data_IF_676334063455
#
_entry.id   IF_676334063455
#
_cell.length_a   1.000
_cell.length_b   1.000
_cell.length_c   1.000
_cell.angle_alpha   90.00
_cell.angle_beta   90.00
_cell.angle_gamma   90.00
#
_symmetry.space_group_name_H-M   'P 1'
#
loop_
_entity.id
_entity.type
_entity.pdbx_description
1 polymer ?
2 non-polymer ?
3 non-polymer ?
4 water ?
#
# COMPACT_ATOMS: atom_id res chain seq x y z
N UNK A 6 -13.55 0.74 -21.45
CA UNK A 6 -14.42 1.32 -20.34
C UNK A 6 -13.93 0.83 -18.97
N UNK A 7 -13.97 1.70 -17.95
CA UNK A 7 -13.62 1.37 -16.54
C UNK A 7 -14.74 0.53 -15.92
N UNK A 8 -14.45 -0.73 -15.59
CA UNK A 8 -15.43 -1.65 -14.97
C UNK A 8 -15.28 -1.62 -13.46
N UNK A 9 -14.04 -1.68 -12.95
CA UNK A 9 -13.73 -1.84 -11.50
C UNK A 9 -12.88 -0.66 -11.03
N UNK A 10 -13.48 0.25 -10.23
CA UNK A 10 -12.77 1.41 -9.68
C UNK A 10 -11.44 1.09 -8.96
N UNK A 11 -10.47 1.99 -9.07
CA UNK A 11 -9.11 1.77 -8.52
C UNK A 11 -9.26 1.46 -7.02
N UNK A 12 -10.08 2.20 -6.28
CA UNK A 12 -10.07 2.07 -4.79
C UNK A 12 -10.68 0.72 -4.40
N UNK A 13 -11.63 0.18 -5.15
CA UNK A 13 -12.16 -1.18 -4.88
C UNK A 13 -11.06 -2.21 -5.17
N UNK A 14 -10.31 -2.03 -6.26
CA UNK A 14 -9.28 -3.00 -6.73
C UNK A 14 -8.12 -3.06 -5.71
N UNK A 15 -7.73 -1.91 -5.18
CA UNK A 15 -6.67 -1.80 -4.13
C UNK A 15 -7.14 -2.59 -2.91
N UNK A 16 -8.37 -2.31 -2.45
CA UNK A 16 -8.97 -3.03 -1.30
C UNK A 16 -9.01 -4.54 -1.57
N UNK A 17 -9.48 -4.99 -2.73
CA UNK A 17 -9.51 -6.44 -3.10
C UNK A 17 -8.10 -7.06 -2.98
N UNK A 18 -7.10 -6.45 -3.60
CA UNK A 18 -5.72 -7.01 -3.66
C UNK A 18 -5.09 -7.02 -2.25
N UNK A 19 -5.26 -5.94 -1.46
CA UNK A 19 -4.76 -5.86 -0.07
C UNK A 19 -5.39 -7.00 0.75
N UNK A 20 -6.65 -7.35 0.48
CA UNK A 20 -7.40 -8.40 1.24
C UNK A 20 -6.79 -9.78 1.03
N UNK A 21 -5.99 -9.99 -0.03
CA UNK A 21 -5.38 -11.31 -0.38
C UNK A 21 -4.12 -11.55 0.46
N UNK A 22 -3.62 -10.54 1.15
CA UNK A 22 -2.40 -10.64 2.00
C UNK A 22 -2.92 -10.96 3.40
N UNK A 23 -2.96 -12.24 3.77
CA UNK A 23 -3.52 -12.64 5.10
C UNK A 23 -2.44 -13.32 5.95
N UNK A 24 -2.61 -13.30 7.29
CA UNK A 24 -1.69 -13.98 8.21
C UNK A 24 -1.46 -15.48 7.94
N UNK A 25 -2.47 -16.22 7.49
CA UNK A 25 -2.37 -17.69 7.25
C UNK A 25 -1.17 -18.01 6.34
N UNK A 26 -0.77 -17.10 5.43
CA UNK A 26 0.35 -17.33 4.47
C UNK A 26 1.70 -16.91 5.08
N UNK A 27 1.69 -16.27 6.25
CA UNK A 27 2.91 -15.89 7.01
C UNK A 27 3.85 -15.11 6.09
N UNK A 28 3.32 -14.19 5.26
CA UNK A 28 4.10 -13.27 4.41
C UNK A 28 4.66 -13.91 3.13
N UNK A 29 4.22 -15.12 2.79
CA UNK A 29 4.78 -15.84 1.61
C UNK A 29 4.70 -14.98 0.34
N UNK A 30 3.61 -14.26 0.10
CA UNK A 30 3.42 -13.53 -1.19
C UNK A 30 3.39 -12.02 -0.96
N UNK A 31 3.69 -11.55 0.26
CA UNK A 31 3.56 -10.12 0.63
C UNK A 31 4.44 -9.24 -0.25
N UNK A 32 5.66 -9.68 -0.58
CA UNK A 32 6.68 -8.79 -1.17
C UNK A 32 7.53 -9.51 -2.21
N UNK A 33 8.18 -8.72 -3.04
CA UNK A 33 9.07 -9.18 -4.13
C UNK A 33 10.17 -10.10 -3.55
N UNK A 34 10.34 -11.28 -4.14
CA UNK A 34 11.32 -12.31 -3.67
C UNK A 34 12.72 -11.68 -3.57
N UNK A 35 13.17 -11.01 -4.61
CA UNK A 35 14.54 -10.45 -4.71
C UNK A 35 14.73 -9.33 -3.68
N UNK A 36 13.70 -8.53 -3.44
CA UNK A 36 13.80 -7.41 -2.46
C UNK A 36 14.11 -7.98 -1.08
N UNK A 37 13.40 -9.04 -0.70
CA UNK A 37 13.53 -9.75 0.60
C UNK A 37 14.80 -10.60 0.66
N UNK A 38 15.21 -11.21 -0.45
CA UNK A 38 16.32 -12.21 -0.52
C UNK A 38 17.28 -11.87 -1.66
N UNK A 39 18.10 -10.80 -1.53
CA UNK A 39 18.94 -10.35 -2.63
C UNK A 39 19.96 -11.41 -3.11
N UNK A 40 20.31 -12.39 -2.27
CA UNK A 40 21.21 -13.51 -2.68
C UNK A 40 20.61 -14.31 -3.85
N UNK A 41 19.29 -14.22 -4.11
CA UNK A 41 18.61 -15.03 -5.16
C UNK A 41 18.57 -14.32 -6.51
N UNK A 42 19.24 -13.19 -6.67
CA UNK A 42 19.17 -12.40 -7.92
C UNK A 42 19.30 -13.33 -9.15
N UNK A 43 20.33 -14.17 -9.20
CA UNK A 43 20.61 -15.01 -10.40
C UNK A 43 19.82 -16.34 -10.30
N UNK A 44 19.73 -16.97 -9.13
CA UNK A 44 19.10 -18.31 -8.98
C UNK A 44 17.60 -18.21 -9.29
N UNK A 45 16.91 -17.22 -8.71
CA UNK A 45 15.45 -17.08 -8.86
C UNK A 45 15.09 -16.69 -10.31
N UNK A 46 15.76 -15.68 -10.88
CA UNK A 46 15.38 -15.10 -12.19
C UNK A 46 15.73 -16.10 -13.31
N UNK A 47 16.68 -16.99 -13.08
CA UNK A 47 16.97 -18.11 -14.01
C UNK A 47 15.71 -19.00 -14.11
N UNK A 48 15.08 -19.32 -12.99
CA UNK A 48 13.89 -20.24 -12.97
C UNK A 48 12.62 -19.43 -13.24
N UNK A 49 12.54 -18.17 -12.78
CA UNK A 49 11.31 -17.34 -12.83
C UNK A 49 11.63 -16.00 -13.47
N UNK A 50 11.74 -15.91 -14.81
CA UNK A 50 12.18 -14.68 -15.46
C UNK A 50 11.09 -13.59 -15.35
N UNK A 51 9.85 -13.98 -15.04
CA UNK A 51 8.71 -13.07 -14.78
C UNK A 51 8.25 -13.28 -13.33
N UNK A 52 8.09 -12.23 -12.52
CA UNK A 52 7.72 -12.41 -11.10
C UNK A 52 6.71 -11.34 -10.68
N UNK A 53 6.04 -11.60 -9.58
CA UNK A 53 5.09 -10.65 -8.98
C UNK A 53 4.90 -10.99 -7.49
N UNK A 54 4.23 -10.10 -6.79
CA UNK A 54 3.97 -10.21 -5.34
C UNK A 54 2.77 -9.32 -5.07
N UNK A 55 2.14 -9.47 -3.90
CA UNK A 55 0.91 -8.73 -3.52
C UNK A 55 1.17 -7.23 -3.29
N UNK A 56 2.37 -6.78 -2.91
CA UNK A 56 2.64 -5.33 -2.77
C UNK A 56 2.69 -4.69 -4.16
N UNK A 57 3.35 -5.35 -5.10
CA UNK A 57 3.40 -4.94 -6.53
C UNK A 57 1.98 -4.89 -7.12
N UNK A 58 1.19 -5.94 -6.89
CA UNK A 58 -0.21 -6.02 -7.38
C UNK A 58 -1.02 -4.85 -6.77
N UNK A 59 -0.83 -4.52 -5.50
CA UNK A 59 -1.57 -3.40 -4.85
C UNK A 59 -1.20 -2.07 -5.54
N UNK A 60 0.08 -1.86 -5.84
CA UNK A 60 0.61 -0.70 -6.60
C UNK A 60 -0.02 -0.68 -8.00
N UNK A 61 -0.06 -1.82 -8.68
CA UNK A 61 -0.71 -1.94 -10.01
C UNK A 61 -2.22 -1.62 -9.88
N UNK A 62 -2.87 -2.15 -8.86
CA UNK A 62 -4.31 -1.86 -8.58
C UNK A 62 -4.51 -0.34 -8.45
N UNK A 63 -3.72 0.32 -7.61
CA UNK A 63 -3.79 1.76 -7.30
C UNK A 63 -3.58 2.59 -8.56
N UNK A 64 -2.81 2.08 -9.53
CA UNK A 64 -2.57 2.75 -10.83
C UNK A 64 -3.61 2.34 -11.88
N UNK A 65 -4.62 1.54 -11.52
CA UNK A 65 -5.76 1.22 -12.40
C UNK A 65 -5.44 0.15 -13.45
N UNK A 66 -4.41 -0.67 -13.25
CA UNK A 66 -3.98 -1.68 -14.24
C UNK A 66 -5.03 -2.78 -14.36
N UNK A 67 -5.89 -2.99 -13.35
CA UNK A 67 -6.76 -4.20 -13.27
C UNK A 67 -8.23 -3.87 -13.57
N UNK A 68 -8.56 -2.60 -13.81
CA UNK A 68 -9.96 -2.12 -13.82
C UNK A 68 -10.73 -2.44 -15.11
N UNK A 69 -10.10 -2.97 -16.16
CA UNK A 69 -10.68 -2.97 -17.55
C UNK A 69 -11.01 -4.39 -18.03
N UNK A 70 -10.74 -5.45 -17.26
CA UNK A 70 -11.08 -6.84 -17.65
C UNK A 70 -12.31 -7.28 -16.85
N UNK A 71 -13.35 -7.76 -17.51
CA UNK A 71 -14.66 -8.16 -16.91
C UNK A 71 -14.41 -9.26 -15.88
N UNK A 72 -13.57 -10.23 -16.24
CA UNK A 72 -13.18 -11.41 -15.43
C UNK A 72 -11.89 -11.14 -14.63
N UNK A 73 -11.40 -9.90 -14.60
CA UNK A 73 -10.19 -9.49 -13.83
C UNK A 73 -9.03 -10.41 -14.23
N UNK A 74 -8.90 -10.65 -15.53
CA UNK A 74 -7.91 -11.60 -16.12
C UNK A 74 -6.49 -11.13 -15.77
N UNK A 75 -6.22 -9.84 -15.86
CA UNK A 75 -4.85 -9.29 -15.67
C UNK A 75 -4.46 -9.55 -14.21
N UNK A 76 -5.37 -9.31 -13.26
CA UNK A 76 -5.10 -9.60 -11.83
C UNK A 76 -4.92 -11.11 -11.66
N UNK A 77 -5.80 -11.92 -12.23
CA UNK A 77 -5.74 -13.38 -12.03
C UNK A 77 -4.41 -13.91 -12.56
N UNK A 78 -3.93 -13.36 -13.68
CA UNK A 78 -2.60 -13.71 -14.26
C UNK A 78 -1.49 -13.34 -13.27
N UNK A 79 -1.57 -12.19 -12.57
CA UNK A 79 -0.54 -11.81 -11.57
C UNK A 79 -0.59 -12.79 -10.37
N UNK A 80 -1.77 -13.26 -9.98
CA UNK A 80 -1.89 -14.26 -8.88
C UNK A 80 -1.31 -15.59 -9.35
N UNK A 81 -1.62 -16.01 -10.57
CA UNK A 81 -1.18 -17.34 -11.06
C UNK A 81 0.34 -17.31 -11.16
N UNK A 82 0.90 -16.18 -11.56
CA UNK A 82 2.37 -16.05 -11.73
C UNK A 82 3.04 -16.22 -10.36
N UNK A 83 2.56 -15.53 -9.32
CA UNK A 83 3.04 -15.70 -7.93
C UNK A 83 3.06 -17.18 -7.56
N UNK A 84 1.91 -17.82 -7.72
CA UNK A 84 1.63 -19.20 -7.25
C UNK A 84 2.52 -20.17 -8.04
N UNK A 85 2.57 -20.01 -9.38
CA UNK A 85 3.27 -20.95 -10.29
C UNK A 85 4.78 -20.82 -10.08
N UNK A 86 5.28 -19.60 -9.85
CA UNK A 86 6.73 -19.37 -9.55
C UNK A 86 7.07 -20.09 -8.24
N UNK A 87 6.30 -19.87 -7.19
CA UNK A 87 6.52 -20.47 -5.86
C UNK A 87 6.62 -21.99 -6.03
N UNK A 88 5.71 -22.60 -6.80
CA UNK A 88 5.65 -24.08 -7.01
C UNK A 88 6.86 -24.56 -7.83
N UNK A 89 7.19 -23.85 -8.90
CA UNK A 89 8.33 -24.22 -9.78
C UNK A 89 9.64 -24.08 -9.00
N UNK A 90 9.86 -22.96 -8.30
CA UNK A 90 11.16 -22.66 -7.63
C UNK A 90 11.37 -23.57 -6.40
N UNK A 91 10.33 -23.84 -5.61
CA UNK A 91 10.47 -24.62 -4.35
C UNK A 91 10.26 -26.13 -4.58
N UNK A 92 9.67 -26.51 -5.72
CA UNK A 92 9.37 -27.90 -6.10
C UNK A 92 7.92 -28.23 -5.85
N UNK A 93 7.26 -28.87 -6.82
CA UNK A 93 5.79 -29.09 -6.84
C UNK A 93 5.30 -30.01 -5.70
N UNK A 94 6.16 -30.82 -5.08
CA UNK A 94 5.76 -31.83 -4.04
C UNK A 94 5.98 -31.26 -2.62
N UNK A 95 6.58 -30.07 -2.49
CA UNK A 95 7.00 -29.53 -1.18
C UNK A 95 5.92 -28.71 -0.50
N UNK A 96 6.23 -28.21 0.70
CA UNK A 96 5.34 -27.44 1.61
C UNK A 96 5.08 -26.03 1.05
N UNK A 97 6.07 -25.38 0.43
CA UNK A 97 5.91 -24.04 -0.20
C UNK A 97 4.86 -24.13 -1.33
N UNK A 98 4.88 -25.19 -2.15
CA UNK A 98 3.86 -25.49 -3.17
C UNK A 98 2.49 -25.72 -2.52
N UNK A 99 2.40 -26.48 -1.42
CA UNK A 99 1.11 -26.68 -0.70
C UNK A 99 0.55 -25.28 -0.33
N UNK A 100 1.39 -24.45 0.29
CA UNK A 100 1.01 -23.10 0.76
C UNK A 100 0.56 -22.26 -0.45
N UNK A 101 1.22 -22.37 -1.58
CA UNK A 101 0.84 -21.68 -2.84
C UNK A 101 -0.56 -22.12 -3.28
N UNK A 102 -0.81 -23.43 -3.40
CA UNK A 102 -2.11 -23.99 -3.87
C UNK A 102 -3.24 -23.54 -2.94
N UNK A 103 -3.04 -23.58 -1.62
CA UNK A 103 -4.06 -23.11 -0.65
C UNK A 103 -4.29 -21.62 -0.89
N UNK A 104 -3.20 -20.84 -1.01
CA UNK A 104 -3.33 -19.39 -1.28
C UNK A 104 -4.15 -19.20 -2.56
N UNK A 105 -3.87 -19.95 -3.61
CA UNK A 105 -4.47 -19.67 -4.92
C UNK A 105 -6.00 -19.84 -4.85
N UNK A 106 -6.48 -20.94 -4.26
CA UNK A 106 -7.93 -21.24 -4.09
C UNK A 106 -8.61 -20.12 -3.31
N UNK A 107 -8.00 -19.65 -2.22
CA UNK A 107 -8.51 -18.52 -1.41
C UNK A 107 -8.57 -17.26 -2.30
N UNK A 108 -7.45 -16.85 -2.88
CA UNK A 108 -7.35 -15.63 -3.71
C UNK A 108 -8.42 -15.62 -4.80
N UNK A 109 -8.54 -16.74 -5.53
CA UNK A 109 -9.52 -16.84 -6.65
C UNK A 109 -10.95 -16.75 -6.09
N UNK A 110 -11.23 -17.38 -4.94
CA UNK A 110 -12.54 -17.26 -4.27
C UNK A 110 -12.83 -15.80 -3.97
N UNK A 111 -11.86 -15.09 -3.39
CA UNK A 111 -12.03 -13.69 -2.94
C UNK A 111 -12.27 -12.80 -4.16
N UNK A 112 -11.53 -13.02 -5.23
CA UNK A 112 -11.68 -12.22 -6.49
C UNK A 112 -13.07 -12.47 -7.07
N UNK A 113 -13.51 -13.71 -7.12
CA UNK A 113 -14.83 -14.06 -7.73
C UNK A 113 -15.96 -13.49 -6.86
N UNK A 114 -15.82 -13.51 -5.54
CA UNK A 114 -16.85 -12.94 -4.63
C UNK A 114 -17.02 -11.45 -4.96
N UNK A 115 -15.93 -10.73 -5.19
CA UNK A 115 -15.97 -9.28 -5.51
C UNK A 115 -16.72 -9.06 -6.83
N UNK A 116 -16.40 -9.80 -7.88
CA UNK A 116 -17.10 -9.71 -9.20
C UNK A 116 -18.63 -9.95 -9.00
N UNK A 117 -19.01 -11.03 -8.31
CA UNK A 117 -20.44 -11.27 -7.94
C UNK A 117 -21.03 -10.01 -7.32
N UNK A 118 -20.38 -9.45 -6.30
CA UNK A 118 -20.92 -8.30 -5.53
C UNK A 118 -21.18 -7.14 -6.47
N UNK A 119 -20.31 -6.93 -7.46
CA UNK A 119 -20.37 -5.78 -8.39
C UNK A 119 -21.53 -5.93 -9.37
N UNK A 120 -21.94 -7.15 -9.69
CA UNK A 120 -23.09 -7.38 -10.60
C UNK A 120 -24.41 -7.37 -9.81
N UNK A 121 -24.42 -7.85 -8.56
CA UNK A 121 -25.61 -7.88 -7.67
C UNK A 121 -25.56 -6.83 -6.58
N UNK B 5 -16.17 16.88 13.36
CA UNK B 5 -14.79 17.09 12.78
C UNK B 5 -14.87 17.12 11.24
N UNK B 6 -14.47 18.25 10.62
CA UNK B 6 -14.43 18.46 9.14
C UNK B 6 -13.16 17.80 8.57
N UNK B 7 -13.34 16.75 7.75
CA UNK B 7 -12.30 16.21 6.85
C UNK B 7 -11.78 17.34 5.96
N UNK B 8 -10.47 17.60 5.96
CA UNK B 8 -9.83 18.70 5.18
C UNK B 8 -9.17 18.11 3.94
N UNK B 9 -8.36 17.06 4.11
CA UNK B 9 -7.51 16.49 3.04
C UNK B 9 -7.98 15.09 2.68
N UNK B 10 -8.35 14.81 1.42
CA UNK B 10 -8.81 13.48 1.03
C UNK B 10 -7.75 12.38 1.21
N UNK B 11 -8.20 11.17 1.56
CA UNK B 11 -7.33 9.99 1.84
C UNK B 11 -6.33 9.78 0.69
N UNK B 12 -6.76 9.91 -0.57
CA UNK B 12 -5.90 9.57 -1.72
C UNK B 12 -4.73 10.58 -1.82
N UNK B 13 -4.89 11.83 -1.36
CA UNK B 13 -3.77 12.81 -1.32
C UNK B 13 -2.81 12.48 -0.15
N UNK B 14 -3.35 12.09 1.01
CA UNK B 14 -2.57 11.69 2.19
C UNK B 14 -1.73 10.47 1.84
N UNK B 15 -2.31 9.52 1.12
CA UNK B 15 -1.61 8.27 0.71
C UNK B 15 -0.47 8.65 -0.24
N UNK B 16 -0.75 9.44 -1.27
CA UNK B 16 0.24 9.97 -2.24
C UNK B 16 1.31 10.77 -1.49
N UNK B 17 0.92 11.63 -0.53
CA UNK B 17 1.91 12.44 0.22
C UNK B 17 2.88 11.50 0.95
N UNK B 18 2.36 10.48 1.65
CA UNK B 18 3.18 9.54 2.46
C UNK B 18 4.09 8.76 1.50
N UNK B 19 3.55 8.24 0.39
CA UNK B 19 4.33 7.43 -0.58
C UNK B 19 5.46 8.30 -1.15
N UNK B 20 5.25 9.61 -1.34
CA UNK B 20 6.28 10.55 -1.89
C UNK B 20 7.48 10.69 -0.94
N UNK B 21 7.34 10.33 0.35
CA UNK B 21 8.43 10.44 1.37
C UNK B 21 9.42 9.27 1.28
N UNK B 22 9.07 8.21 0.54
CA UNK B 22 9.90 6.99 0.38
C UNK B 22 10.74 7.16 -0.88
N UNK B 23 11.98 7.60 -0.74
CA UNK B 23 12.85 7.93 -1.90
C UNK B 23 14.16 7.15 -1.83
N UNK B 24 14.73 6.75 -2.99
CA UNK B 24 15.98 5.97 -3.06
C UNK B 24 17.19 6.50 -2.29
N UNK B 25 17.30 7.81 -2.08
CA UNK B 25 18.40 8.43 -1.28
C UNK B 25 18.49 7.82 0.13
N UNK B 26 17.37 7.33 0.70
CA UNK B 26 17.33 6.69 2.05
C UNK B 26 17.58 5.18 1.94
N UNK B 27 17.48 4.60 0.76
CA UNK B 27 17.87 3.19 0.52
C UNK B 27 17.02 2.28 1.42
N UNK B 28 15.74 2.60 1.59
CA UNK B 28 14.76 1.73 2.29
C UNK B 28 14.80 1.87 3.80
N UNK B 29 15.46 2.91 4.32
CA UNK B 29 15.66 3.05 5.79
C UNK B 29 14.30 3.11 6.52
N UNK B 30 13.34 3.88 6.02
CA UNK B 30 12.05 4.09 6.73
C UNK B 30 10.90 3.37 6.01
N UNK B 31 11.21 2.47 5.09
CA UNK B 31 10.21 1.94 4.12
C UNK B 31 9.20 1.03 4.84
N UNK B 32 9.66 0.29 5.85
CA UNK B 32 8.98 -0.88 6.45
C UNK B 32 9.30 -0.98 7.95
N UNK B 33 8.39 -1.57 8.71
CA UNK B 33 8.57 -1.81 10.16
C UNK B 33 9.91 -2.50 10.41
N UNK B 34 10.63 -2.04 11.43
CA UNK B 34 11.98 -2.56 11.81
C UNK B 34 11.89 -4.04 12.20
N UNK B 35 10.89 -4.41 13.01
CA UNK B 35 10.79 -5.79 13.56
C UNK B 35 10.43 -6.76 12.43
N UNK B 36 9.65 -6.31 11.45
CA UNK B 36 9.19 -7.18 10.33
C UNK B 36 10.41 -7.62 9.55
N UNK B 37 11.33 -6.69 9.30
CA UNK B 37 12.55 -6.87 8.49
C UNK B 37 13.63 -7.58 9.32
N UNK B 38 13.71 -7.29 10.63
CA UNK B 38 14.81 -7.74 11.53
C UNK B 38 14.18 -8.31 12.78
N UNK B 39 13.60 -9.53 12.71
CA UNK B 39 12.86 -10.11 13.84
C UNK B 39 13.73 -10.46 15.05
N UNK B 40 15.05 -10.51 14.83
CA UNK B 40 16.09 -10.69 15.88
C UNK B 40 16.04 -9.50 16.84
N UNK B 41 15.52 -8.33 16.41
CA UNK B 41 15.48 -7.07 17.21
C UNK B 41 14.22 -6.98 18.08
N UNK B 42 13.38 -8.01 18.16
CA UNK B 42 12.06 -7.93 18.82
C UNK B 42 12.21 -7.29 20.21
N UNK B 43 13.15 -7.76 21.02
CA UNK B 43 13.31 -7.30 22.43
C UNK B 43 14.23 -6.07 22.50
N UNK B 44 15.37 -6.10 21.81
CA UNK B 44 16.40 -5.04 21.87
C UNK B 44 15.78 -3.72 21.37
N UNK B 45 15.10 -3.75 20.23
CA UNK B 45 14.53 -2.52 19.62
C UNK B 45 13.39 -1.98 20.47
N UNK B 46 12.43 -2.82 20.87
CA UNK B 46 11.23 -2.35 21.63
C UNK B 46 11.63 -1.84 23.03
N UNK B 47 12.72 -2.36 23.62
CA UNK B 47 13.23 -1.87 24.92
C UNK B 47 13.58 -0.38 24.81
N UNK B 48 14.25 0.02 23.73
CA UNK B 48 14.69 1.42 23.47
C UNK B 48 13.51 2.20 22.87
N UNK B 49 12.71 1.56 22.00
CA UNK B 49 11.67 2.22 21.17
C UNK B 49 10.34 1.50 21.34
N UNK B 50 9.62 1.71 22.46
CA UNK B 50 8.37 0.98 22.71
C UNK B 50 7.25 1.39 21.74
N UNK B 51 7.40 2.53 21.06
CA UNK B 51 6.46 3.02 20.03
C UNK B 51 7.26 3.18 18.74
N UNK B 52 6.79 2.62 17.62
CA UNK B 52 7.53 2.62 16.34
C UNK B 52 6.53 2.86 15.18
N UNK B 53 7.04 3.35 14.06
CA UNK B 53 6.29 3.60 12.80
C UNK B 53 7.25 3.48 11.62
N UNK B 54 6.71 3.46 10.40
CA UNK B 54 7.44 3.28 9.14
C UNK B 54 6.52 3.80 8.04
N UNK B 55 7.06 4.10 6.86
CA UNK B 55 6.30 4.75 5.77
C UNK B 55 5.20 3.83 5.25
N UNK B 56 5.34 2.49 5.28
CA UNK B 56 4.26 1.59 4.80
C UNK B 56 3.09 1.63 5.79
N UNK B 57 3.37 1.59 7.10
CA UNK B 57 2.33 1.77 8.16
C UNK B 57 1.65 3.15 8.05
N UNK B 58 2.40 4.21 7.79
CA UNK B 58 1.86 5.58 7.62
C UNK B 58 0.93 5.60 6.40
N UNK B 59 1.32 5.01 5.26
CA UNK B 59 0.49 4.92 4.03
C UNK B 59 -0.84 4.23 4.33
N UNK B 60 -0.78 3.15 5.11
CA UNK B 60 -1.98 2.41 5.59
C UNK B 60 -2.89 3.28 6.48
N UNK B 61 -2.31 4.04 7.41
CA UNK B 61 -3.08 4.95 8.30
C UNK B 61 -3.69 6.06 7.43
N UNK B 62 -2.93 6.59 6.49
CA UNK B 62 -3.40 7.63 5.55
C UNK B 62 -4.63 7.11 4.81
N UNK B 63 -4.63 5.84 4.40
CA UNK B 63 -5.70 5.21 3.60
C UNK B 63 -6.95 5.08 4.46
N UNK B 64 -6.78 4.95 5.76
CA UNK B 64 -7.91 4.72 6.71
C UNK B 64 -8.41 6.08 7.24
N UNK B 65 -7.78 7.18 6.81
CA UNK B 65 -8.22 8.55 7.12
C UNK B 65 -7.64 9.09 8.42
N UNK B 66 -6.55 8.53 8.97
CA UNK B 66 -6.01 8.94 10.28
C UNK B 66 -5.43 10.37 10.26
N UNK B 67 -5.14 10.93 9.09
CA UNK B 67 -4.30 12.14 8.93
C UNK B 67 -5.07 13.34 8.37
N UNK B 68 -6.28 13.14 7.84
CA UNK B 68 -6.95 14.14 6.98
C UNK B 68 -7.74 15.20 7.75
N UNK B 69 -7.81 15.11 9.09
CA UNK B 69 -8.54 16.04 10.01
C UNK B 69 -7.63 17.12 10.60
N UNK B 70 -6.32 17.09 10.34
CA UNK B 70 -5.34 18.03 10.95
C UNK B 70 -4.87 19.01 9.86
N UNK B 71 -5.23 20.30 9.97
CA UNK B 71 -4.81 21.35 9.00
C UNK B 71 -3.29 21.28 8.82
N UNK B 72 -2.55 21.15 9.91
CA UNK B 72 -1.06 21.16 9.91
C UNK B 72 -0.52 19.73 9.90
N UNK B 73 -1.38 18.73 9.69
CA UNK B 73 -0.95 17.31 9.52
C UNK B 73 -0.10 16.92 10.74
N UNK B 74 -0.59 17.30 11.91
CA UNK B 74 0.08 17.08 13.22
C UNK B 74 0.28 15.57 13.44
N UNK B 75 -0.75 14.75 13.19
CA UNK B 75 -0.69 13.29 13.43
C UNK B 75 0.38 12.70 12.50
N UNK B 76 0.34 13.04 11.22
CA UNK B 76 1.35 12.53 10.25
C UNK B 76 2.75 12.98 10.71
N UNK B 77 2.89 14.23 11.16
CA UNK B 77 4.21 14.74 11.58
C UNK B 77 4.72 13.99 12.84
N UNK B 78 3.84 13.62 13.78
CA UNK B 78 4.21 12.86 15.01
C UNK B 78 4.77 11.49 14.60
N UNK B 79 4.16 10.82 13.61
CA UNK B 79 4.66 9.53 13.04
C UNK B 79 6.03 9.77 12.37
N UNK B 80 6.23 10.87 11.65
CA UNK B 80 7.55 11.10 10.97
C UNK B 80 8.64 11.30 12.04
N UNK B 81 8.38 12.13 13.05
CA UNK B 81 9.32 12.39 14.16
C UNK B 81 9.61 11.08 14.91
N UNK B 82 8.62 10.21 15.04
CA UNK B 82 8.80 8.94 15.76
C UNK B 82 9.83 8.09 14.99
N UNK B 83 9.63 7.89 13.69
CA UNK B 83 10.59 7.12 12.85
C UNK B 83 12.00 7.68 13.02
N UNK B 84 12.11 8.99 12.83
CA UNK B 84 13.41 9.73 12.87
C UNK B 84 14.02 9.54 14.26
N UNK B 85 13.30 9.92 15.32
CA UNK B 85 13.84 9.96 16.71
C UNK B 85 14.20 8.53 17.15
N UNK B 86 13.43 7.52 16.75
CA UNK B 86 13.73 6.09 17.07
C UNK B 86 15.07 5.69 16.44
N UNK B 87 15.29 6.03 15.17
CA UNK B 87 16.53 5.72 14.40
C UNK B 87 17.72 6.41 15.07
N UNK B 88 17.60 7.69 15.42
CA UNK B 88 18.66 8.45 16.17
C UNK B 88 18.95 7.76 17.51
N UNK B 89 17.93 7.51 18.32
CA UNK B 89 18.09 6.93 19.68
C UNK B 89 18.73 5.53 19.61
N UNK B 90 18.20 4.65 18.78
CA UNK B 90 18.58 3.22 18.75
C UNK B 90 20.01 3.04 18.22
N UNK B 91 20.39 3.81 17.21
CA UNK B 91 21.68 3.68 16.49
C UNK B 91 22.75 4.64 17.08
N UNK B 92 22.37 5.60 17.92
CA UNK B 92 23.29 6.56 18.54
C UNK B 92 23.33 7.85 17.74
N UNK B 93 23.22 8.99 18.43
CA UNK B 93 23.07 10.35 17.86
C UNK B 93 24.24 10.75 16.94
N UNK B 94 25.46 10.24 17.17
CA UNK B 94 26.71 10.69 16.49
C UNK B 94 27.02 9.82 15.27
N UNK B 95 26.18 8.82 14.96
CA UNK B 95 26.45 7.80 13.92
C UNK B 95 25.84 8.15 12.57
N UNK B 96 26.10 7.31 11.56
CA UNK B 96 25.67 7.49 10.15
C UNK B 96 24.15 7.37 10.02
N UNK B 97 23.53 6.40 10.70
CA UNK B 97 22.06 6.16 10.69
C UNK B 97 21.36 7.45 11.13
N UNK B 98 21.85 8.09 12.20
CA UNK B 98 21.37 9.39 12.73
C UNK B 98 21.48 10.49 11.66
N UNK B 99 22.63 10.60 10.99
CA UNK B 99 22.84 11.55 9.86
C UNK B 99 21.73 11.32 8.82
N UNK B 100 21.55 10.09 8.37
CA UNK B 100 20.55 9.71 7.35
C UNK B 100 19.15 10.10 7.82
N UNK B 101 18.86 10.00 9.13
CA UNK B 101 17.53 10.25 9.71
C UNK B 101 17.23 11.75 9.73
N UNK B 102 18.24 12.56 10.11
CA UNK B 102 18.09 14.04 10.21
C UNK B 102 17.89 14.59 8.78
N UNK B 103 18.60 14.05 7.80
CA UNK B 103 18.47 14.39 6.36
C UNK B 103 17.04 14.09 5.87
N UNK B 104 16.54 12.89 6.14
CA UNK B 104 15.17 12.46 5.79
C UNK B 104 14.17 13.41 6.46
N UNK B 105 14.36 13.72 7.73
CA UNK B 105 13.36 14.53 8.47
C UNK B 105 13.19 15.90 7.80
N UNK B 106 14.30 16.55 7.45
CA UNK B 106 14.31 17.87 6.77
C UNK B 106 13.55 17.75 5.44
N UNK B 107 13.85 16.72 4.65
CA UNK B 107 13.19 16.45 3.35
C UNK B 107 11.69 16.25 3.57
N UNK B 108 11.31 15.43 4.55
CA UNK B 108 9.92 14.97 4.73
C UNK B 108 9.09 16.15 5.21
N UNK B 109 9.60 16.90 6.19
CA UNK B 109 8.89 18.09 6.73
C UNK B 109 8.75 19.13 5.60
N UNK B 110 9.79 19.30 4.76
CA UNK B 110 9.71 20.15 3.55
C UNK B 110 8.53 19.77 2.67
N UNK B 111 8.38 18.48 2.35
CA UNK B 111 7.34 17.98 1.42
C UNK B 111 5.96 18.10 2.10
N UNK B 112 5.83 17.73 3.37
CA UNK B 112 4.56 17.88 4.10
C UNK B 112 4.17 19.37 4.13
N UNK B 113 5.13 20.26 4.39
CA UNK B 113 4.88 21.72 4.56
C UNK B 113 4.46 22.31 3.21
N UNK B 114 5.06 21.82 2.11
CA UNK B 114 4.74 22.29 0.73
C UNK B 114 3.29 21.89 0.41
N UNK B 115 2.85 20.70 0.82
CA UNK B 115 1.47 20.22 0.55
C UNK B 115 0.50 21.16 1.27
N UNK B 116 0.73 21.40 2.56
CA UNK B 116 -0.18 22.25 3.38
C UNK B 116 -0.32 23.61 2.68
N UNK B 117 0.80 24.20 2.28
CA UNK B 117 0.87 25.55 1.66
C UNK B 117 0.09 25.55 0.35
N UNK B 118 0.30 24.54 -0.52
CA UNK B 118 -0.40 24.40 -1.82
C UNK B 118 -1.92 24.27 -1.59
N UNK B 119 -2.35 23.61 -0.52
CA UNK B 119 -3.78 23.35 -0.24
C UNK B 119 -4.45 24.55 0.44
N UNK B 120 -3.74 25.34 1.27
CA UNK B 120 -4.37 26.40 2.13
C UNK B 120 -3.36 27.55 2.36
N UNK C 6 6.16 8.20 28.94
CA UNK C 6 6.35 7.18 30.03
C UNK C 6 5.40 5.99 29.79
N UNK C 7 5.94 4.83 29.42
CA UNK C 7 5.16 3.62 29.05
C UNK C 7 4.51 3.02 30.30
N UNK C 8 3.19 2.77 30.27
CA UNK C 8 2.38 2.25 31.40
C UNK C 8 1.98 0.80 31.17
N UNK C 9 1.60 0.43 29.94
CA UNK C 9 1.15 -0.94 29.61
C UNK C 9 2.02 -1.51 28.49
N UNK C 10 2.57 -2.73 28.67
CA UNK C 10 3.44 -3.33 27.66
C UNK C 10 2.71 -3.75 26.39
N UNK C 11 3.36 -3.60 25.24
CA UNK C 11 2.83 -3.95 23.88
C UNK C 11 2.16 -5.34 23.88
N UNK C 12 2.79 -6.40 24.43
CA UNK C 12 2.26 -7.80 24.38
C UNK C 12 0.90 -7.87 25.08
N UNK C 13 0.71 -7.09 26.15
CA UNK C 13 -0.57 -7.07 26.92
C UNK C 13 -1.61 -6.28 26.13
N UNK C 14 -1.21 -5.16 25.52
CA UNK C 14 -2.11 -4.37 24.64
C UNK C 14 -2.62 -5.26 23.49
N UNK C 15 -1.76 -6.10 22.92
CA UNK C 15 -2.10 -7.00 21.79
C UNK C 15 -3.10 -8.07 22.28
N UNK C 16 -2.83 -8.71 23.41
CA UNK C 16 -3.76 -9.72 24.00
C UNK C 16 -5.12 -9.06 24.27
N UNK C 17 -5.11 -7.84 24.81
CA UNK C 17 -6.37 -7.14 25.17
C UNK C 17 -7.18 -6.94 23.89
N UNK C 18 -6.56 -6.35 22.83
CA UNK C 18 -7.24 -6.11 21.53
C UNK C 18 -7.81 -7.43 21.02
N UNK C 19 -7.05 -8.52 21.07
CA UNK C 19 -7.48 -9.81 20.47
C UNK C 19 -8.64 -10.39 21.29
N UNK C 20 -8.69 -10.12 22.60
CA UNK C 20 -9.81 -10.55 23.48
C UNK C 20 -11.12 -9.86 23.07
N UNK C 21 -11.06 -8.72 22.36
CA UNK C 21 -12.26 -7.97 21.89
C UNK C 21 -12.88 -8.67 20.67
N UNK C 22 -12.18 -9.61 20.06
CA UNK C 22 -12.62 -10.32 18.82
C UNK C 22 -13.21 -11.66 19.26
N UNK C 23 -14.54 -11.82 19.21
CA UNK C 23 -15.24 -13.04 19.73
C UNK C 23 -16.36 -13.46 18.78
N UNK C 24 -16.74 -14.76 18.77
CA UNK C 24 -17.78 -15.29 17.87
C UNK C 24 -19.12 -14.56 17.78
N UNK C 25 -19.56 -13.88 18.84
CA UNK C 25 -20.90 -13.23 18.93
C UNK C 25 -21.00 -12.09 17.91
N UNK C 26 -19.87 -11.47 17.53
CA UNK C 26 -19.87 -10.37 16.53
C UNK C 26 -19.82 -10.94 15.10
N UNK C 27 -19.52 -12.23 14.93
CA UNK C 27 -19.54 -12.93 13.61
C UNK C 27 -18.68 -12.15 12.59
N UNK C 28 -17.48 -11.70 13.02
CA UNK C 28 -16.47 -11.10 12.14
C UNK C 28 -16.75 -9.64 11.83
N UNK C 29 -17.72 -9.03 12.52
CA UNK C 29 -18.15 -7.64 12.23
C UNK C 29 -16.94 -6.69 12.30
N UNK C 30 -16.16 -6.74 13.37
CA UNK C 30 -15.08 -5.76 13.64
C UNK C 30 -13.70 -6.43 13.54
N UNK C 31 -13.65 -7.64 12.98
CA UNK C 31 -12.42 -8.46 12.88
C UNK C 31 -11.43 -7.86 11.88
N UNK C 32 -11.92 -7.23 10.81
CA UNK C 32 -11.10 -6.84 9.65
C UNK C 32 -11.68 -5.55 9.08
N UNK C 33 -10.82 -4.70 8.51
CA UNK C 33 -11.19 -3.47 7.78
C UNK C 33 -12.41 -3.77 6.91
N UNK C 34 -13.38 -2.86 6.89
CA UNK C 34 -14.67 -3.04 6.15
C UNK C 34 -14.40 -3.16 4.65
N UNK C 35 -13.54 -2.30 4.09
CA UNK C 35 -13.16 -2.31 2.65
C UNK C 35 -12.51 -3.64 2.24
N UNK C 36 -11.73 -4.27 3.11
CA UNK C 36 -11.05 -5.57 2.86
C UNK C 36 -12.08 -6.70 2.83
N UNK C 37 -13.12 -6.63 3.67
CA UNK C 37 -14.24 -7.61 3.63
C UNK C 37 -15.14 -7.31 2.41
N UNK C 38 -15.35 -6.02 2.05
CA UNK C 38 -16.30 -5.56 1.01
C UNK C 38 -15.68 -4.51 0.10
N UNK C 39 -14.69 -4.89 -0.74
CA UNK C 39 -14.04 -3.95 -1.64
C UNK C 39 -15.01 -3.07 -2.44
N UNK C 40 -16.18 -3.63 -2.78
CA UNK C 40 -17.25 -2.95 -3.56
C UNK C 40 -17.77 -1.72 -2.82
N UNK C 41 -17.55 -1.59 -1.51
CA UNK C 41 -18.08 -0.45 -0.71
C UNK C 41 -17.03 0.67 -0.58
N UNK C 42 -15.88 0.59 -1.25
CA UNK C 42 -14.77 1.55 -1.04
C UNK C 42 -15.31 2.99 -1.10
N UNK C 43 -16.02 3.38 -2.16
CA UNK C 43 -16.45 4.78 -2.38
C UNK C 43 -17.61 5.14 -1.45
N UNK C 44 -18.67 4.34 -1.41
CA UNK C 44 -19.89 4.62 -0.63
C UNK C 44 -19.59 4.56 0.88
N UNK C 45 -18.69 3.68 1.32
CA UNK C 45 -18.36 3.57 2.77
C UNK C 45 -17.51 4.79 3.19
N UNK C 46 -16.47 5.11 2.43
CA UNK C 46 -15.53 6.20 2.78
C UNK C 46 -16.21 7.56 2.62
N UNK C 47 -17.27 7.67 1.81
CA UNK C 47 -18.07 8.93 1.68
C UNK C 47 -18.72 9.22 3.03
N UNK C 48 -19.27 8.17 3.68
CA UNK C 48 -19.99 8.24 4.99
C UNK C 48 -19.01 8.17 6.18
N UNK C 49 -17.90 7.43 6.03
CA UNK C 49 -16.92 7.16 7.11
C UNK C 49 -15.52 7.42 6.58
N UNK C 50 -15.04 8.67 6.63
CA UNK C 50 -13.73 9.01 6.08
C UNK C 50 -12.56 8.49 6.94
N UNK C 51 -12.81 8.23 8.21
CA UNK C 51 -11.81 7.67 9.17
C UNK C 51 -12.36 6.30 9.59
N UNK C 52 -11.57 5.23 9.54
CA UNK C 52 -12.06 3.88 9.90
C UNK C 52 -11.00 3.07 10.67
N UNK C 53 -11.46 2.03 11.36
CA UNK C 53 -10.64 1.10 12.17
C UNK C 53 -11.38 -0.25 12.28
N UNK C 54 -10.65 -1.23 12.78
CA UNK C 54 -11.09 -2.62 12.97
C UNK C 54 -10.08 -3.21 13.95
N UNK C 55 -10.34 -4.41 14.46
CA UNK C 55 -9.56 -5.04 15.55
C UNK C 55 -8.24 -5.63 15.03
N UNK C 56 -8.16 -6.10 13.78
CA UNK C 56 -6.87 -6.50 13.14
C UNK C 56 -5.94 -5.26 13.09
N UNK C 57 -6.41 -4.14 12.54
CA UNK C 57 -5.63 -2.87 12.57
C UNK C 57 -5.26 -2.49 14.03
N UNK C 58 -6.23 -2.58 14.96
CA UNK C 58 -6.00 -2.18 16.37
C UNK C 58 -4.92 -3.09 16.97
N UNK C 59 -4.96 -4.41 16.69
CA UNK C 59 -3.93 -5.39 17.14
C UNK C 59 -2.52 -4.97 16.69
N UNK C 60 -2.40 -4.50 15.45
CA UNK C 60 -1.15 -4.01 14.84
C UNK C 60 -0.66 -2.72 15.53
N UNK C 61 -1.56 -1.76 15.76
CA UNK C 61 -1.27 -0.49 16.48
C UNK C 61 -0.79 -0.82 17.90
N UNK C 62 -1.46 -1.78 18.54
CA UNK C 62 -1.07 -2.29 19.87
C UNK C 62 0.38 -2.82 19.82
N UNK C 63 0.72 -3.66 18.84
CA UNK C 63 2.08 -4.25 18.69
C UNK C 63 3.11 -3.14 18.55
N UNK C 64 2.75 -2.05 17.89
CA UNK C 64 3.67 -0.94 17.55
C UNK C 64 3.73 0.10 18.67
N UNK C 65 2.99 -0.10 19.76
CA UNK C 65 3.11 0.71 20.99
C UNK C 65 2.21 1.94 20.98
N UNK C 66 1.10 1.92 20.23
CA UNK C 66 0.24 3.11 20.05
C UNK C 66 -0.63 3.34 21.30
N UNK C 67 -0.86 2.32 22.15
CA UNK C 67 -1.89 2.34 23.22
C UNK C 67 -1.28 2.33 24.65
N UNK C 68 0.02 2.15 24.82
CA UNK C 68 0.61 1.89 26.16
C UNK C 68 0.80 3.12 27.06
N UNK C 69 0.53 4.34 26.58
CA UNK C 69 0.97 5.58 27.27
C UNK C 69 -0.18 6.20 28.06
N UNK C 70 -1.43 5.91 27.70
CA UNK C 70 -2.64 6.54 28.29
C UNK C 70 -3.06 5.75 29.53
N UNK C 71 -3.16 6.40 30.68
CA UNK C 71 -3.58 5.76 31.98
C UNK C 71 -4.90 5.01 31.75
N UNK C 72 -5.85 5.65 31.06
CA UNK C 72 -7.24 5.17 30.83
C UNK C 72 -7.40 4.53 29.44
N UNK C 73 -6.30 4.30 28.70
CA UNK C 73 -6.32 3.61 27.38
C UNK C 73 -7.30 4.36 26.47
N UNK C 74 -7.16 5.69 26.47
CA UNK C 74 -8.01 6.66 25.75
C UNK C 74 -7.91 6.39 24.25
N UNK C 75 -6.67 6.38 23.71
CA UNK C 75 -6.44 6.17 22.26
C UNK C 75 -7.09 4.86 21.85
N UNK C 76 -6.92 3.77 22.60
CA UNK C 76 -7.60 2.49 22.25
C UNK C 76 -9.10 2.73 22.23
N UNK C 77 -9.66 3.38 23.25
CA UNK C 77 -11.15 3.54 23.39
C UNK C 77 -11.68 4.39 22.23
N UNK C 78 -10.91 5.34 21.75
CA UNK C 78 -11.24 6.17 20.56
C UNK C 78 -11.38 5.24 19.36
N UNK C 79 -10.47 4.27 19.20
CA UNK C 79 -10.45 3.38 18.01
C UNK C 79 -11.73 2.54 18.08
N UNK C 80 -12.05 2.05 19.26
CA UNK C 80 -13.26 1.21 19.48
C UNK C 80 -14.49 2.07 19.16
N UNK C 81 -14.54 3.30 19.68
CA UNK C 81 -15.72 4.19 19.46
C UNK C 81 -15.91 4.42 17.95
N UNK C 82 -14.82 4.65 17.21
CA UNK C 82 -14.85 4.84 15.74
C UNK C 82 -15.46 3.61 15.06
N UNK C 83 -15.01 2.39 15.40
CA UNK C 83 -15.53 1.13 14.84
C UNK C 83 -17.04 1.11 15.01
N UNK C 84 -17.48 1.37 16.24
CA UNK C 84 -18.89 1.29 16.69
C UNK C 84 -19.69 2.37 15.97
N UNK C 85 -19.26 3.62 16.05
CA UNK C 85 -20.01 4.78 15.50
C UNK C 85 -20.04 4.72 13.97
N UNK C 86 -18.99 4.19 13.32
CA UNK C 86 -18.97 4.00 11.84
C UNK C 86 -20.06 2.96 11.50
N UNK C 87 -20.16 1.86 12.26
CA UNK C 87 -21.18 0.80 12.02
C UNK C 87 -22.61 1.38 12.09
N UNK C 88 -22.87 2.25 13.06
CA UNK C 88 -24.21 2.86 13.30
C UNK C 88 -24.52 3.82 12.13
N UNK C 89 -23.61 4.75 11.83
CA UNK C 89 -23.78 5.78 10.78
C UNK C 89 -24.02 5.12 9.41
N UNK C 90 -23.23 4.10 9.04
CA UNK C 90 -23.27 3.52 7.67
C UNK C 90 -24.47 2.57 7.52
N UNK C 91 -24.79 1.77 8.54
CA UNK C 91 -25.78 0.66 8.44
C UNK C 91 -27.17 1.11 8.95
N UNK C 92 -27.27 2.20 9.72
CA UNK C 92 -28.53 2.79 10.21
C UNK C 92 -28.75 2.52 11.69
N UNK C 93 -29.06 3.58 12.45
CA UNK C 93 -29.13 3.67 13.93
C UNK C 93 -30.19 2.75 14.53
N UNK C 94 -31.20 2.34 13.76
CA UNK C 94 -32.39 1.60 14.29
C UNK C 94 -32.25 0.09 13.99
N UNK C 95 -31.31 -0.30 13.13
CA UNK C 95 -31.20 -1.66 12.56
C UNK C 95 -30.53 -2.67 13.49
N UNK C 96 -30.34 -3.89 12.98
CA UNK C 96 -29.72 -5.04 13.66
C UNK C 96 -28.21 -4.80 13.86
N UNK C 97 -27.55 -4.21 12.85
CA UNK C 97 -26.10 -3.86 12.85
C UNK C 97 -25.80 -2.90 14.00
N UNK C 98 -26.61 -1.85 14.15
CA UNK C 98 -26.47 -0.82 15.21
C UNK C 98 -26.59 -1.48 16.59
N UNK C 99 -27.45 -2.50 16.71
CA UNK C 99 -27.64 -3.27 17.97
C UNK C 99 -26.40 -4.12 18.22
N UNK C 100 -25.93 -4.82 17.19
CA UNK C 100 -24.68 -5.62 17.23
C UNK C 100 -23.53 -4.71 17.67
N UNK C 101 -23.50 -3.46 17.21
CA UNK C 101 -22.38 -2.52 17.47
C UNK C 101 -22.49 -1.98 18.90
N UNK C 102 -23.72 -1.73 19.36
CA UNK C 102 -23.98 -1.21 20.73
C UNK C 102 -23.61 -2.30 21.74
N UNK C 103 -24.03 -3.55 21.50
CA UNK C 103 -23.64 -4.73 22.32
C UNK C 103 -22.11 -4.82 22.38
N UNK C 104 -21.45 -4.94 21.23
CA UNK C 104 -19.97 -4.99 21.11
C UNK C 104 -19.34 -3.87 21.94
N UNK C 105 -19.83 -2.63 21.83
CA UNK C 105 -19.23 -1.46 22.55
C UNK C 105 -19.22 -1.74 24.05
N UNK C 106 -20.33 -2.22 24.62
CA UNK C 106 -20.52 -2.38 26.09
C UNK C 106 -19.52 -3.45 26.55
N UNK C 107 -19.46 -4.56 25.81
CA UNK C 107 -18.55 -5.71 26.06
C UNK C 107 -17.10 -5.23 26.08
N UNK C 108 -16.71 -4.51 25.01
CA UNK C 108 -15.32 -4.13 24.72
C UNK C 108 -14.83 -3.18 25.80
N UNK C 109 -15.66 -2.22 26.17
CA UNK C 109 -15.37 -1.24 27.25
C UNK C 109 -15.25 -1.97 28.59
N UNK C 110 -16.03 -3.04 28.78
CA UNK C 110 -15.92 -3.98 29.92
C UNK C 110 -14.54 -4.63 30.04
N UNK C 111 -14.11 -5.36 29.00
CA UNK C 111 -12.80 -6.08 28.95
C UNK C 111 -11.67 -5.07 29.17
N UNK C 112 -11.75 -3.89 28.58
CA UNK C 112 -10.71 -2.82 28.68
C UNK C 112 -10.63 -2.36 30.14
N UNK C 113 -11.79 -2.18 30.78
CA UNK C 113 -11.88 -1.69 32.18
C UNK C 113 -11.35 -2.78 33.12
N UNK C 114 -11.81 -4.03 32.96
CA UNK C 114 -11.29 -5.24 33.65
C UNK C 114 -9.76 -5.30 33.56
N UNK C 115 -9.20 -5.05 32.37
CA UNK C 115 -7.73 -5.04 32.16
C UNK C 115 -7.09 -3.96 33.04
N UNK C 116 -7.60 -2.73 33.00
CA UNK C 116 -6.99 -1.61 33.76
C UNK C 116 -7.08 -1.89 35.27
N UNK C 117 -8.21 -2.47 35.73
CA UNK C 117 -8.40 -2.86 37.16
C UNK C 117 -7.26 -3.80 37.59
N UNK C 118 -7.10 -4.94 36.91
CA UNK C 118 -6.06 -5.98 37.14
C UNK C 118 -4.68 -5.32 37.24
N UNK C 119 -4.29 -4.43 36.34
CA UNK C 119 -2.89 -3.91 36.27
C UNK C 119 -2.62 -2.88 37.39
N UNK C 120 -3.42 -1.82 37.48
CA UNK C 120 -3.22 -0.68 38.44
C UNK C 120 -3.38 -1.23 39.86
N UNK C 121 -4.36 -2.11 40.09
CA UNK C 121 -4.60 -2.77 41.39
C UNK C 121 -4.14 -4.23 41.39
N UNK D 6 7.00 -18.23 -24.12
CA UNK D 6 8.46 -18.25 -24.47
C UNK D 6 9.04 -16.83 -24.32
N UNK D 7 10.09 -16.70 -23.51
CA UNK D 7 10.75 -15.41 -23.23
C UNK D 7 11.55 -14.98 -24.47
N UNK D 8 11.28 -13.77 -24.97
CA UNK D 8 11.88 -13.23 -26.21
C UNK D 8 12.97 -12.19 -25.87
N UNK D 9 12.71 -11.29 -24.92
CA UNK D 9 13.63 -10.15 -24.61
C UNK D 9 14.08 -10.23 -23.15
N UNK D 10 15.39 -10.41 -22.86
CA UNK D 10 15.87 -10.46 -21.47
C UNK D 10 15.59 -9.18 -20.66
N UNK D 11 15.35 -9.33 -19.35
CA UNK D 11 14.97 -8.21 -18.46
C UNK D 11 16.01 -7.07 -18.53
N UNK D 12 17.30 -7.36 -18.64
CA UNK D 12 18.37 -6.32 -18.60
C UNK D 12 18.16 -5.36 -19.79
N UNK D 13 17.79 -5.92 -20.95
CA UNK D 13 17.58 -5.16 -22.23
C UNK D 13 16.26 -4.37 -22.17
N UNK D 14 15.23 -4.91 -21.52
CA UNK D 14 13.93 -4.21 -21.34
C UNK D 14 14.12 -3.03 -20.38
N UNK D 15 14.91 -3.22 -19.33
CA UNK D 15 15.24 -2.15 -18.33
C UNK D 15 16.03 -1.05 -19.04
N UNK D 16 17.03 -1.42 -19.83
CA UNK D 16 17.85 -0.47 -20.62
C UNK D 16 16.96 0.30 -21.61
N UNK D 17 16.12 -0.41 -22.36
CA UNK D 17 15.20 0.22 -23.35
C UNK D 17 14.35 1.28 -22.63
N UNK D 18 13.72 0.92 -21.51
CA UNK D 18 12.80 1.83 -20.76
C UNK D 18 13.60 3.05 -20.26
N UNK D 19 14.77 2.82 -19.67
CA UNK D 19 15.62 3.92 -19.13
C UNK D 19 16.02 4.86 -20.28
N UNK D 20 16.24 4.36 -21.49
CA UNK D 20 16.66 5.21 -22.62
C UNK D 20 15.49 6.10 -23.06
N UNK D 21 14.25 5.81 -22.63
CA UNK D 21 13.06 6.67 -22.92
C UNK D 21 13.07 7.91 -22.02
N UNK D 22 13.80 7.88 -20.91
CA UNK D 22 13.82 8.98 -19.91
C UNK D 22 15.02 9.88 -20.22
N UNK D 23 14.81 10.94 -20.99
CA UNK D 23 15.89 11.84 -21.46
C UNK D 23 15.66 13.25 -20.91
N UNK D 24 16.73 14.07 -20.80
CA UNK D 24 16.60 15.45 -20.31
C UNK D 24 15.63 16.36 -21.07
N UNK D 25 15.38 16.11 -22.36
CA UNK D 25 14.53 16.96 -23.22
C UNK D 25 13.07 17.03 -22.69
N UNK D 26 12.62 16.07 -21.88
CA UNK D 26 11.21 16.03 -21.34
C UNK D 26 11.16 16.59 -19.92
N UNK D 27 12.31 16.93 -19.34
CA UNK D 27 12.44 17.69 -18.05
C UNK D 27 11.63 16.97 -16.94
N UNK D 28 11.73 15.64 -16.87
CA UNK D 28 11.13 14.79 -15.83
C UNK D 28 9.61 14.68 -15.93
N UNK D 29 9.01 15.05 -17.06
CA UNK D 29 7.54 14.96 -17.29
C UNK D 29 7.06 13.54 -16.93
N UNK D 30 7.78 12.54 -17.46
CA UNK D 30 7.34 11.13 -17.52
C UNK D 30 8.19 10.26 -16.59
N UNK D 31 9.08 10.88 -15.81
CA UNK D 31 10.15 10.17 -15.06
C UNK D 31 9.57 9.42 -13.87
N UNK D 32 8.53 9.99 -13.25
CA UNK D 32 7.96 9.48 -12.00
C UNK D 32 6.44 9.67 -12.01
N UNK D 33 5.76 8.81 -11.27
CA UNK D 33 4.30 8.87 -11.02
C UNK D 33 3.89 10.32 -10.77
N UNK D 34 2.85 10.80 -11.44
CA UNK D 34 2.34 12.19 -11.30
C UNK D 34 1.97 12.47 -9.84
N UNK D 35 1.32 11.52 -9.17
CA UNK D 35 0.80 11.67 -7.79
C UNK D 35 1.95 11.79 -6.79
N UNK D 36 3.13 11.22 -7.06
CA UNK D 36 4.32 11.35 -6.19
C UNK D 36 4.95 12.74 -6.37
N UNK D 37 4.89 13.32 -7.57
CA UNK D 37 5.45 14.68 -7.82
C UNK D 37 4.46 15.71 -7.26
N UNK D 38 3.14 15.45 -7.34
CA UNK D 38 2.05 16.42 -7.04
C UNK D 38 0.93 15.74 -6.26
N UNK D 39 1.14 15.39 -4.96
CA UNK D 39 0.10 14.75 -4.16
C UNK D 39 -1.21 15.55 -4.13
N UNK D 40 -1.11 16.87 -4.17
CA UNK D 40 -2.26 17.83 -4.18
C UNK D 40 -3.23 17.51 -5.33
N UNK D 41 -2.75 16.90 -6.42
CA UNK D 41 -3.54 16.60 -7.64
C UNK D 41 -4.22 15.23 -7.56
N UNK D 42 -4.00 14.45 -6.49
CA UNK D 42 -4.37 13.02 -6.41
C UNK D 42 -5.88 12.84 -6.60
N UNK D 43 -6.70 13.74 -6.04
CA UNK D 43 -8.18 13.61 -6.11
C UNK D 43 -8.64 13.87 -7.56
N UNK D 44 -8.23 14.99 -8.16
CA UNK D 44 -8.69 15.46 -9.50
C UNK D 44 -8.05 14.64 -10.62
N UNK D 45 -6.76 14.32 -10.51
CA UNK D 45 -6.02 13.58 -11.55
C UNK D 45 -6.59 12.16 -11.69
N UNK D 46 -6.79 11.42 -10.60
CA UNK D 46 -7.35 10.04 -10.68
C UNK D 46 -8.78 10.08 -11.22
N UNK D 47 -9.51 11.21 -11.15
CA UNK D 47 -10.90 11.29 -11.67
C UNK D 47 -10.86 11.26 -13.21
N UNK D 48 -9.92 12.00 -13.81
CA UNK D 48 -9.74 12.19 -15.28
C UNK D 48 -8.87 11.05 -15.83
N UNK D 49 -7.91 10.52 -15.06
CA UNK D 49 -6.91 9.49 -15.49
C UNK D 49 -6.88 8.33 -14.50
N UNK D 50 -7.93 7.48 -14.46
CA UNK D 50 -8.01 6.41 -13.45
C UNK D 50 -6.98 5.31 -13.66
N UNK D 51 -6.45 5.21 -14.89
CA UNK D 51 -5.33 4.33 -15.29
C UNK D 51 -4.11 5.21 -15.52
N UNK D 52 -2.97 4.95 -14.87
CA UNK D 52 -1.78 5.83 -15.03
C UNK D 52 -0.49 5.00 -15.02
N UNK D 53 0.58 5.59 -15.55
CA UNK D 53 1.93 4.98 -15.65
C UNK D 53 3.01 6.07 -15.75
N UNK D 54 4.26 5.65 -15.67
CA UNK D 54 5.45 6.52 -15.67
C UNK D 54 6.67 5.63 -15.94
N UNK D 55 7.80 6.21 -16.33
CA UNK D 55 9.00 5.43 -16.75
C UNK D 55 9.64 4.73 -15.55
N UNK D 56 9.51 5.25 -14.33
CA UNK D 56 10.05 4.53 -13.14
C UNK D 56 9.20 3.29 -12.89
N UNK D 57 7.88 3.41 -12.88
CA UNK D 57 7.00 2.22 -12.84
C UNK D 57 7.36 1.27 -14.01
N UNK D 58 7.54 1.80 -15.22
CA UNK D 58 7.79 0.97 -16.42
C UNK D 58 9.11 0.21 -16.23
N UNK D 59 10.13 0.88 -15.69
CA UNK D 59 11.46 0.28 -15.41
C UNK D 59 11.32 -0.86 -14.39
N UNK D 60 10.44 -0.68 -13.41
CA UNK D 60 10.18 -1.71 -12.36
C UNK D 60 9.46 -2.93 -12.98
N UNK D 61 8.48 -2.70 -13.84
CA UNK D 61 7.78 -3.80 -14.57
C UNK D 61 8.76 -4.53 -15.50
N UNK D 62 9.62 -3.78 -16.21
CA UNK D 62 10.71 -4.34 -17.05
C UNK D 62 11.58 -5.31 -16.23
N UNK D 63 12.08 -4.86 -15.08
CA UNK D 63 12.95 -5.65 -14.16
C UNK D 63 12.23 -6.96 -13.76
N UNK D 64 10.90 -6.98 -13.66
CA UNK D 64 10.15 -8.19 -13.19
C UNK D 64 9.65 -9.04 -14.37
N UNK D 65 10.04 -8.69 -15.59
CA UNK D 65 9.84 -9.50 -16.80
C UNK D 65 8.51 -9.23 -17.48
N UNK D 66 7.78 -8.19 -17.09
CA UNK D 66 6.40 -7.93 -17.59
C UNK D 66 6.38 -7.69 -19.11
N UNK D 67 7.46 -7.24 -19.73
CA UNK D 67 7.46 -6.78 -21.14
C UNK D 67 8.15 -7.77 -22.09
N UNK D 68 8.62 -8.93 -21.62
CA UNK D 68 9.56 -9.77 -22.37
C UNK D 68 8.89 -10.83 -23.23
N UNK D 69 7.56 -10.93 -23.20
CA UNK D 69 6.80 -12.07 -23.78
C UNK D 69 6.02 -11.65 -25.04
N UNK D 70 6.05 -10.37 -25.41
CA UNK D 70 5.35 -9.81 -26.60
C UNK D 70 6.38 -9.52 -27.70
N UNK D 71 6.28 -10.18 -28.86
CA UNK D 71 7.24 -9.98 -29.98
C UNK D 71 7.30 -8.49 -30.29
N UNK D 72 6.13 -7.83 -30.37
CA UNK D 72 6.01 -6.42 -30.82
C UNK D 72 5.94 -5.49 -29.61
N UNK D 73 6.21 -5.99 -28.39
CA UNK D 73 6.34 -5.18 -27.16
C UNK D 73 5.09 -4.33 -26.95
N UNK D 74 3.92 -4.91 -27.18
CA UNK D 74 2.61 -4.22 -27.13
C UNK D 74 2.31 -3.76 -25.68
N UNK D 75 2.66 -4.56 -24.68
CA UNK D 75 2.40 -4.20 -23.26
C UNK D 75 3.15 -2.89 -22.96
N UNK D 76 4.45 -2.85 -23.28
CA UNK D 76 5.27 -1.63 -23.10
C UNK D 76 4.65 -0.44 -23.87
N UNK D 77 4.26 -0.64 -25.13
CA UNK D 77 3.72 0.47 -25.96
C UNK D 77 2.41 0.99 -25.34
N UNK D 78 1.56 0.12 -24.81
CA UNK D 78 0.31 0.51 -24.11
C UNK D 78 0.67 1.45 -22.95
N UNK D 79 1.71 1.13 -22.18
CA UNK D 79 2.11 1.96 -21.01
C UNK D 79 2.59 3.32 -21.52
N UNK D 80 3.38 3.35 -22.60
CA UNK D 80 3.88 4.64 -23.18
C UNK D 80 2.69 5.44 -23.68
N UNK D 81 1.77 4.79 -24.41
CA UNK D 81 0.55 5.42 -24.94
C UNK D 81 -0.33 5.95 -23.80
N UNK D 82 -0.34 5.27 -22.66
CA UNK D 82 -1.16 5.71 -21.51
C UNK D 82 -0.54 6.99 -20.92
N UNK D 83 0.78 7.04 -20.75
CA UNK D 83 1.51 8.24 -20.23
C UNK D 83 1.17 9.44 -21.12
N UNK D 84 1.25 9.26 -22.43
CA UNK D 84 1.05 10.34 -23.45
C UNK D 84 -0.41 10.79 -23.42
N UNK D 85 -1.35 9.86 -23.55
CA UNK D 85 -2.80 10.18 -23.62
C UNK D 85 -3.24 10.89 -22.34
N UNK D 86 -2.75 10.44 -21.18
CA UNK D 86 -3.10 11.02 -19.85
C UNK D 86 -2.57 12.45 -19.78
N UNK D 87 -1.35 12.69 -20.27
CA UNK D 87 -0.72 14.03 -20.21
C UNK D 87 -1.58 15.00 -21.03
N UNK D 88 -2.04 14.58 -22.21
CA UNK D 88 -2.88 15.40 -23.13
C UNK D 88 -4.28 15.58 -22.52
N UNK D 89 -4.88 14.51 -21.98
CA UNK D 89 -6.23 14.58 -21.35
C UNK D 89 -6.19 15.56 -20.17
N UNK D 90 -5.21 15.42 -19.28
CA UNK D 90 -5.22 16.16 -17.99
C UNK D 90 -4.96 17.65 -18.25
N UNK D 91 -3.92 17.96 -19.01
CA UNK D 91 -3.45 19.36 -19.23
C UNK D 91 -4.19 20.06 -20.39
N UNK D 92 -4.95 19.35 -21.21
CA UNK D 92 -5.60 19.87 -22.44
C UNK D 92 -4.74 19.62 -23.69
N UNK D 93 -5.37 19.34 -24.83
CA UNK D 93 -4.68 18.92 -26.07
C UNK D 93 -3.98 20.11 -26.76
N UNK D 94 -4.34 21.35 -26.41
CA UNK D 94 -3.88 22.57 -27.15
C UNK D 94 -2.51 23.06 -26.64
N UNK D 95 -2.09 22.73 -25.41
CA UNK D 95 -0.97 23.39 -24.69
C UNK D 95 0.42 22.78 -24.88
N UNK D 96 1.41 23.33 -24.18
CA UNK D 96 2.84 22.96 -24.23
C UNK D 96 3.05 21.55 -23.65
N UNK D 97 2.23 21.16 -22.67
CA UNK D 97 2.25 19.80 -22.06
C UNK D 97 1.88 18.76 -23.12
N UNK D 98 0.82 19.02 -23.89
CA UNK D 98 0.35 18.16 -25.01
C UNK D 98 1.43 18.06 -26.09
N UNK D 99 2.10 19.17 -26.43
CA UNK D 99 3.18 19.19 -27.48
C UNK D 99 4.35 18.34 -26.97
N UNK D 100 4.77 18.52 -25.71
CA UNK D 100 5.84 17.71 -25.08
C UNK D 100 5.46 16.21 -25.08
N UNK D 101 4.19 15.88 -24.87
CA UNK D 101 3.69 14.49 -24.84
C UNK D 101 3.71 13.89 -26.25
N UNK D 102 3.21 14.60 -27.26
CA UNK D 102 3.19 14.11 -28.67
C UNK D 102 4.63 13.95 -29.16
N UNK D 103 5.55 14.81 -28.73
CA UNK D 103 6.99 14.77 -29.10
C UNK D 103 7.61 13.54 -28.45
N UNK D 104 7.35 13.30 -27.16
CA UNK D 104 7.85 12.13 -26.42
C UNK D 104 7.32 10.84 -27.08
N UNK D 105 6.04 10.81 -27.43
CA UNK D 105 5.38 9.63 -28.08
C UNK D 105 6.14 9.21 -29.34
N UNK D 106 6.41 10.15 -30.25
CA UNK D 106 7.12 9.93 -31.55
C UNK D 106 8.50 9.34 -31.24
N UNK D 107 9.24 9.93 -30.31
CA UNK D 107 10.59 9.48 -29.88
C UNK D 107 10.55 8.08 -29.24
N UNK D 108 9.57 7.83 -28.35
CA UNK D 108 9.48 6.58 -27.56
C UNK D 108 9.19 5.42 -28.50
N UNK D 109 8.12 5.50 -29.29
CA UNK D 109 7.77 4.42 -30.26
C UNK D 109 8.94 4.29 -31.26
N UNK D 110 9.67 5.38 -31.50
CA UNK D 110 10.92 5.36 -32.27
C UNK D 110 11.88 4.32 -31.71
N UNK D 111 12.48 4.62 -30.55
CA UNK D 111 13.47 3.76 -29.84
C UNK D 111 12.92 2.34 -29.70
N UNK D 112 11.64 2.18 -29.36
CA UNK D 112 11.06 0.84 -29.08
C UNK D 112 11.07 0.02 -30.37
N UNK D 113 10.50 0.57 -31.46
CA UNK D 113 10.34 -0.13 -32.76
C UNK D 113 11.74 -0.37 -33.37
N UNK D 114 12.73 0.48 -33.05
CA UNK D 114 14.15 0.30 -33.46
C UNK D 114 14.80 -0.86 -32.70
N UNK D 115 14.49 -1.04 -31.42
CA UNK D 115 14.99 -2.16 -30.59
C UNK D 115 14.48 -3.49 -31.14
N UNK D 116 13.20 -3.54 -31.49
CA UNK D 116 12.61 -4.80 -32.05
C UNK D 116 13.37 -5.19 -33.32
N UNK D 117 13.74 -4.19 -34.15
CA UNK D 117 14.35 -4.35 -35.50
C UNK D 117 15.69 -5.07 -35.40
N UNK D 118 16.62 -4.48 -34.63
CA UNK D 118 17.95 -5.05 -34.29
C UNK D 118 17.77 -6.52 -33.88
N UNK D 119 17.08 -6.77 -32.77
CA UNK D 119 16.89 -8.13 -32.16
C UNK D 119 16.36 -9.14 -33.21
N UNK D 120 15.23 -8.85 -33.88
CA UNK D 120 14.60 -9.71 -34.92
C UNK D 120 15.65 -10.09 -35.98
#
# INVERSE_FOLDING_TARGET
>A
MSQNRQLLYPREEMVSLVRSLDRPQENGLFSQDVLLQYPELAESYTKVCPNRCDLATAADRAAKGAYGYDVQLTTLKEDIRLMVNNCILFNGAEGAYADAARTFEKFAMGKIDAYISQKVGGRRL
>B
MSQNRQLLYPREEMVSLVRSLDRPQENGLFSQDVLLQYPELAESYTKVCPNRCDLATAADRAAKGAYGYDVQLTTLKEDIRLMVNNCILFNGAEGAYADAARTFEKFAMGKIDAYISQKVGGRRL
>C
MSQNRQLLYPREEMVSLVRSLDRPQENGLFSQDVLLQYPELAESYTKVCPNRCDLATAADRAAKGAYGYDVQLTTLKEDIRLMVNNCILFNGAEGAYADAARTFEKFAMGKIDAYISQKVGGRRL
>D
MSQNRQLLYPREEMVSLVRSLDRPQENGLFSQDVLLQYPELAESYTKVCPNRCDLATAADRAAKGAYGYDVQLTTLKEDIRLMVNNCILFNGAEGAYADAARTFEKFAMGKIDAYISQKVGGRRL
#
